data_IF_771805129593
#
_entry.id   IF_771805129593
#
_cell.length_a   1.000
_cell.length_b   1.000
_cell.length_c   1.000
_cell.angle_alpha   90.00
_cell.angle_beta   90.00
_cell.angle_gamma   90.00
#
_symmetry.space_group_name_H-M   'P 1'
#
loop_
_entity.id
_entity.type
_entity.pdbx_description
1 polymer ?
#
# COMPACT_ATOMS: atom_id res chain seq x y z
N UNK A 1 23.35 7.60 11.23
CA UNK A 1 22.22 6.36 11.49
C UNK A 1 21.44 5.45 10.25
N UNK A 2 21.71 4.86 9.52
CA UNK A 2 20.99 4.38 8.32
C UNK A 2 19.79 3.67 8.93
N UNK A 3 18.61 4.62 9.60
CA UNK A 3 17.22 4.07 10.15
C UNK A 3 15.77 4.47 8.88
N UNK A 4 16.39 4.12 7.85
CA UNK A 4 15.20 3.96 6.37
C UNK A 4 14.61 2.66 6.52
N UNK A 5 14.14 1.86 7.55
CA UNK A 5 13.75 0.70 6.99
C UNK A 5 12.29 0.62 6.68
N UNK A 6 11.66 1.92 7.01
CA UNK A 6 10.16 2.40 6.13
C UNK A 6 10.08 3.26 5.33
N UNK A 7 11.01 3.76 5.25
CA UNK A 7 11.22 4.96 4.14
C UNK A 7 11.06 6.50 4.67
N UNK A 8 10.35 6.23 5.67
CA UNK A 8 9.88 7.28 6.71
C UNK A 8 10.74 7.94 7.76
N UNK A 9 10.75 9.49 7.78
CA UNK A 9 10.72 10.16 9.28
C UNK A 9 10.16 9.76 10.21
N UNK A 10 10.32 9.92 11.50
CA UNK A 10 9.98 9.21 12.97
C UNK A 10 8.42 10.52 12.79
N UNK A 11 8.35 11.72 12.27
CA UNK A 11 7.09 12.26 12.39
C UNK A 11 6.17 11.61 11.36
N UNK A 12 6.39 11.59 10.09
CA UNK A 12 5.39 10.97 9.37
C UNK A 12 5.39 9.42 9.56
N UNK A 13 5.88 8.75 10.38
CA UNK A 13 5.84 7.23 10.79
C UNK A 13 4.75 7.99 11.88
N UNK A 14 4.99 8.32 13.24
CA UNK A 14 3.80 8.92 13.96
C UNK A 14 2.42 9.54 13.68
N UNK A 15 2.78 10.34 12.36
CA UNK A 15 1.54 10.67 11.77
C UNK A 15 0.65 9.53 11.21
N UNK A 16 1.29 9.04 10.36
CA UNK A 16 0.37 7.58 9.83
C UNK A 16 0.17 6.46 10.72
N UNK A 17 0.92 6.50 12.21
CA UNK A 17 0.15 5.14 13.37
C UNK A 17 -0.93 6.26 13.95
N UNK A 18 -0.98 6.80 14.31
CA UNK A 18 -1.92 8.24 14.81
C UNK A 18 -3.10 7.86 14.44
N UNK A 19 -3.01 8.28 12.72
CA UNK A 19 -4.40 8.17 11.52
C UNK A 19 -4.71 6.67 11.62
N UNK A 20 -4.06 5.21 11.55
CA UNK A 20 -4.51 4.23 11.80
C UNK A 20 -4.67 3.69 13.35
N UNK A 21 -5.20 4.70 14.25
CA UNK A 21 -5.25 4.44 15.51
C UNK A 21 -6.74 5.15 15.69
N UNK A 22 -7.14 6.41 15.05
CA UNK A 22 -8.10 6.74 14.55
C UNK A 22 -9.11 6.42 13.54
N UNK A 23 -8.73 5.48 12.47
CA UNK A 23 -9.22 4.23 11.21
C UNK A 23 -9.77 3.12 12.57
N UNK A 24 -8.96 2.67 13.24
CA UNK A 24 -9.66 1.91 14.59
C UNK A 24 -9.26 0.35 13.53
N UNK A 25 -7.86 0.34 13.11
CA UNK A 25 -7.49 -1.05 12.00
C UNK A 25 -7.73 -2.46 13.43
N UNK A 26 -8.07 -3.01 12.81
CA UNK A 26 -8.46 -4.53 13.54
C UNK A 26 -7.53 -5.69 13.01
N UNK A 27 -7.48 -6.80 13.68
CA UNK A 27 -7.06 -7.78 13.20
C UNK A 27 -5.40 -8.12 12.99
N UNK A 28 -4.54 -7.28 13.06
CA UNK A 28 -3.22 -6.93 13.43
C UNK A 28 -2.84 -7.94 14.59
N UNK A 29 -1.40 -8.63 13.85
CA UNK A 29 -1.04 -9.52 14.79
C UNK A 29 -0.63 -8.41 16.79
N UNK A 30 -1.38 -8.91 17.47
CA UNK A 30 -0.61 -8.88 18.61
C UNK A 30 0.77 -8.89 18.99
N UNK A 31 1.22 -9.58 18.78
CA UNK A 31 2.44 -9.61 18.71
C UNK A 31 3.20 -8.91 18.18
N UNK A 32 2.98 -7.97 16.79
CA UNK A 32 3.77 -6.65 16.42
C UNK A 32 3.80 -5.89 16.92
N UNK A 33 2.00 -5.34 17.77
CA UNK A 33 1.60 -4.29 17.98
C UNK A 33 0.82 -3.91 16.60
N UNK A 34 0.11 -2.42 16.45
CA UNK A 34 0.01 -1.81 15.28
C UNK A 34 1.53 -0.98 14.63
N UNK A 35 1.96 -0.27 15.71
CA UNK A 35 3.35 -0.41 15.09
C UNK A 35 3.95 -0.79 14.39
N UNK A 36 4.34 -1.65 15.16
CA UNK A 36 5.20 -3.18 14.23
C UNK A 36 4.86 -3.21 13.29
N UNK A 37 3.18 -3.86 13.11
CA UNK A 37 2.42 -4.21 12.10
C UNK A 37 2.77 -2.72 10.78
N UNK A 38 2.98 -1.84 11.24
CA UNK A 38 2.71 -0.92 10.26
C UNK A 38 4.41 -0.87 9.50
N UNK A 39 5.25 -1.14 10.32
CA UNK A 39 6.81 -1.09 10.02
C UNK A 39 7.01 -2.19 9.04
N UNK A 40 6.07 -3.42 9.13
CA UNK A 40 6.35 -4.52 8.65
C UNK A 40 5.44 -4.52 7.09
N UNK A 41 4.25 -3.79 6.82
CA UNK A 41 3.49 -3.03 5.93
C UNK A 41 4.16 -2.50 5.22
N UNK A 42 4.95 -1.47 5.71
CA UNK A 42 6.14 -0.40 4.67
C UNK A 42 7.36 -1.08 4.52
N UNK A 43 8.02 -1.57 4.94
CA UNK A 43 9.03 -2.54 4.59
C UNK A 43 8.54 -3.69 3.31
N UNK A 44 7.27 -3.94 3.59
CA UNK A 44 6.55 -4.87 2.31
C UNK A 44 6.53 -3.94 1.15
N UNK A 45 5.75 -3.03 1.77
CA UNK A 45 4.75 -1.86 0.52
C UNK A 45 6.10 -0.93 -0.30
N UNK A 46 6.74 -0.34 0.36
CA UNK A 46 7.44 0.73 -0.01
C UNK A 46 8.91 0.22 0.06
N UNK A 47 9.82 -0.87 0.23
CA UNK A 47 11.18 -1.23 0.41
C UNK A 47 10.73 -2.84 -0.65
N UNK A 48 10.09 -2.90 -0.66
CA UNK A 48 10.08 -3.94 -1.78
C UNK A 48 10.43 -5.39 -0.91
N UNK A 49 10.27 -5.96 0.11
CA UNK A 49 11.07 -7.07 1.02
C UNK A 49 10.07 -8.06 0.89
N UNK A 50 10.78 -9.23 1.27
CA UNK A 50 9.68 -10.06 0.87
C UNK A 50 9.18 -10.71 2.28
N UNK A 51 7.81 -10.57 2.45
CA UNK A 51 7.40 -11.23 3.55
C UNK A 51 8.51 -12.06 4.48
N UNK A 52 8.92 -13.48 3.72
CA UNK A 52 9.78 -14.15 4.61
C UNK A 52 10.95 -13.28 5.53
N UNK A 53 11.60 -12.32 4.36
CA UNK A 53 12.87 -11.75 5.29
C UNK A 53 12.37 -10.46 6.35
N UNK A 54 10.71 -10.12 5.92
CA UNK A 54 10.77 -9.37 7.00
C UNK A 54 10.23 -10.08 8.38
N UNK A 55 9.85 -11.43 8.33
CA UNK A 55 9.59 -12.20 9.37
C UNK A 55 10.82 -12.58 10.18
N UNK A 56 12.04 -12.63 9.36
CA UNK A 56 13.59 -13.21 10.27
C UNK A 56 13.70 -11.96 11.12
N UNK A 57 13.25 -10.56 9.91
CA UNK A 57 14.33 -9.44 10.63
C UNK A 57 13.45 -8.83 11.77
N UNK A 58 11.79 -9.28 12.08
CA UNK A 58 11.17 -9.12 13.19
C UNK A 58 10.75 -9.96 14.35
N UNK A 59 11.50 -11.17 14.09
CA UNK A 59 11.61 -12.29 14.88
C UNK A 59 10.47 -13.13 14.96
N UNK A 60 9.45 -12.86 13.69
CA UNK A 60 7.93 -13.54 13.87
C UNK A 60 7.84 -14.69 12.63
N UNK A 61 7.01 -15.23 12.30
CA UNK A 61 6.83 -16.14 11.34
C UNK A 61 6.43 -15.65 9.99
N UNK A 62 6.49 -15.47 9.00
CA UNK A 62 6.18 -15.11 8.13
C UNK A 62 4.71 -14.95 7.74
N UNK A 63 3.33 -15.99 7.77
CA UNK A 63 2.30 -15.88 8.30
C UNK A 63 2.31 -14.68 9.35
N UNK A 64 2.55 -14.46 10.06
CA UNK A 64 1.90 -13.17 10.70
C UNK A 64 2.59 -11.60 10.20
N UNK A 65 3.43 -11.60 9.44
CA UNK A 65 3.74 -10.57 8.84
C UNK A 65 2.75 -10.38 7.58
N UNK A 66 2.37 -11.49 6.94
CA UNK A 66 1.06 -11.42 5.78
C UNK A 66 -0.34 -11.29 6.78
N UNK A 67 -0.46 -11.43 8.05
CA UNK A 67 -1.66 -10.65 8.47
C UNK A 67 -1.31 -9.28 8.59
N UNK A 68 -0.57 -9.10 8.90
CA UNK A 68 -0.20 -7.47 9.16
C UNK A 68 -0.14 -6.28 8.55
N UNK A 69 0.44 -7.14 7.20
CA UNK A 69 -0.14 -6.51 5.36
C UNK A 69 -1.28 -6.62 5.52
N UNK A 70 -2.15 -7.95 5.27
CA UNK A 70 -3.90 -7.75 5.10
C UNK A 70 -4.35 -6.69 6.01
N UNK A 71 -4.14 -6.82 6.78
CA UNK A 71 -4.50 -5.81 8.54
C UNK A 71 -4.47 -4.21 7.56
N UNK A 72 -3.81 -3.69 7.78
CA UNK A 72 -3.16 -2.64 7.03
C UNK A 72 -3.13 -2.02 5.86
N UNK A 73 -3.77 -2.98 4.89
CA UNK A 73 -4.39 -2.92 3.55
C UNK A 73 -5.83 -2.92 3.19
N UNK A 74 -6.50 -3.49 4.17
CA UNK A 74 -7.50 -3.34 4.31
C UNK A 74 -8.25 -2.02 4.65
N UNK A 75 -7.43 -1.38 5.64
CA UNK A 75 -7.98 -0.09 6.39
C UNK A 75 -7.56 0.81 5.52
N UNK A 76 -6.11 0.77 4.61
CA UNK A 76 -6.05 1.84 3.34
C UNK A 76 -6.70 2.21 1.85
N UNK A 77 -7.44 0.19 1.87
CA UNK A 77 -8.88 -0.20 1.16
C UNK A 77 -9.81 0.85 1.27
N UNK A 78 -10.14 0.98 2.62
CA UNK A 78 -11.40 1.43 3.55
C UNK A 78 -11.43 3.27 2.96
N UNK A 79 -10.43 3.80 3.33
CA UNK A 79 -10.00 5.12 3.41
C UNK A 79 -10.06 5.66 1.97
N UNK A 80 -9.31 4.59 0.97
CA UNK A 80 -9.62 5.15 -0.26
C UNK A 80 -11.04 4.99 -0.92
N UNK A 81 -11.91 4.02 -0.92
CA UNK A 81 -12.93 4.17 -0.91
C UNK A 81 -14.16 5.28 -0.17
N UNK A 82 -13.60 5.83 0.63
CA UNK A 82 -14.02 7.30 1.19
C UNK A 82 -13.93 8.68 0.18
N UNK A 83 -12.64 8.32 -0.17
CA UNK A 83 -12.25 9.34 -0.83
C UNK A 83 -11.81 9.28 -2.33
N UNK A 84 -11.88 8.28 -2.81
CA UNK A 84 -11.83 8.08 -4.22
C UNK A 84 -13.72 7.84 -4.75
N UNK A 85 -13.17 9.16 -5.74
CA UNK A 85 -14.98 9.75 -6.94
C UNK A 85 -14.89 8.59 -7.17
N UNK A 86 -16.21 7.93 -7.20
CA UNK A 86 -16.99 7.15 -8.17
C UNK A 86 -17.37 7.54 -9.25
N UNK A 87 -17.36 6.60 -10.36
CA UNK A 87 -17.68 7.67 -12.16
C UNK A 87 -18.46 8.17 -11.96
N UNK A 88 -19.72 8.11 -11.27
CA UNK A 88 -20.97 9.25 -11.56
C UNK A 88 -20.49 10.24 -10.43
N UNK A 89 -19.65 10.30 -9.98
CA UNK A 89 -18.77 11.62 -8.91
C UNK A 89 -17.86 12.40 -9.47
N UNK A 90 -17.59 11.61 -10.78
CA UNK A 90 -16.22 12.54 -11.39
C UNK A 90 -17.26 13.89 -12.24
N UNK A 91 -16.74 15.61 -11.61
CA UNK A 91 -16.91 15.96 -12.53
C UNK A 91 -17.16 15.97 -14.67
N UNK A 92 -18.30 16.28 -15.15
CA UNK A 92 -18.35 16.22 -16.84
C UNK A 92 -17.04 16.48 -17.21
N UNK A 93 -16.29 17.93 -16.59
CA UNK A 93 -15.08 18.52 -17.25
C UNK A 93 -13.69 17.95 -16.68
N UNK A 94 -13.62 17.16 -15.88
CA UNK A 94 -12.77 16.52 -15.22
C UNK A 94 -12.19 15.32 -16.82
N UNK A 95 -10.80 16.14 -17.50
CA UNK A 95 -9.89 15.92 -17.96
C UNK A 95 -9.17 14.36 -17.89
N UNK A 96 -9.82 13.11 -17.25
CA UNK A 96 -9.48 12.40 -16.93
C UNK A 96 -9.19 11.22 -17.94
N UNK A 97 -7.76 11.49 -19.03
CA UNK A 97 -7.44 11.01 -20.37
C UNK A 97 -7.35 9.13 -19.42
N UNK A 98 -8.41 8.43 -19.30
CA UNK A 98 -8.86 7.54 -18.81
C UNK A 98 -7.53 6.40 -20.35
N UNK A 99 -5.93 6.02 -19.48
CA UNK A 99 -5.07 5.80 -20.57
C UNK A 99 -5.37 4.58 -21.07
N UNK A 100 -5.97 3.92 -22.03
CA UNK A 100 -5.72 3.05 -23.33
C UNK A 100 -5.92 3.90 -24.41
N UNK A 101 -4.77 4.22 -24.91
CA UNK A 101 -4.64 4.49 -26.54
C UNK A 101 -4.17 3.56 -26.94
N UNK A 102 -5.29 2.84 -27.81
CA UNK A 102 -4.67 1.52 -28.38
C UNK A 102 -3.45 2.09 -29.85
N UNK A 103 -2.01 1.69 -29.65
CA UNK A 103 -1.00 2.14 -30.63
C UNK A 103 -1.89 1.65 -31.47
N UNK A 104 -1.11 2.92 -32.46
CA UNK A 104 -1.79 1.83 -33.63
C UNK A 104 -0.82 1.02 -34.19
N UNK A 105 -1.58 0.20 -34.67
CA UNK A 105 -0.96 -1.16 -34.71
C UNK A 105 0.22 -1.11 -36.12
N UNK A 106 1.09 -1.28 -36.10
CA UNK A 106 2.36 -0.75 -37.52
C UNK A 106 1.83 -2.18 -38.57
N UNK A 107 1.66 -1.34 -39.58
CA UNK A 107 0.93 -1.29 -41.10
C UNK A 107 1.65 -2.47 -41.17
N UNK A 108 -0.02 -3.55 -41.52
CA UNK A 108 0.33 -4.73 -42.96
C UNK A 108 1.06 -4.29 -44.18
N UNK A 109 2.41 -4.68 -44.11
CA UNK A 109 3.59 -5.21 -45.21
C UNK A 109 2.30 -4.97 -46.44
N UNK A 110 2.39 -4.84 -47.41
CA UNK A 110 1.69 -4.52 -48.91
C UNK A 110 2.72 -5.71 -49.16
N UNK A 111 2.75 -7.12 -49.67
CA UNK A 111 3.46 -8.01 -50.29
C UNK A 111 3.45 -7.12 -51.99
N UNK A 112 4.76 -8.08 -52.24
CA UNK A 112 5.56 -7.46 -53.29
C UNK A 112 4.46 -7.52 -54.86
#
# INVERSE_FOLDING_TARGET
MMECTTGLTDDEFDGLLAWLREEGVEGYPPILGLSGSLRATLMYLRQNIVQAVIGEILGVSQPTVSRAIKALTEAISRTLAVLLLTAEEVPEDCDCRGGRHPLPLPGLARPP
#
